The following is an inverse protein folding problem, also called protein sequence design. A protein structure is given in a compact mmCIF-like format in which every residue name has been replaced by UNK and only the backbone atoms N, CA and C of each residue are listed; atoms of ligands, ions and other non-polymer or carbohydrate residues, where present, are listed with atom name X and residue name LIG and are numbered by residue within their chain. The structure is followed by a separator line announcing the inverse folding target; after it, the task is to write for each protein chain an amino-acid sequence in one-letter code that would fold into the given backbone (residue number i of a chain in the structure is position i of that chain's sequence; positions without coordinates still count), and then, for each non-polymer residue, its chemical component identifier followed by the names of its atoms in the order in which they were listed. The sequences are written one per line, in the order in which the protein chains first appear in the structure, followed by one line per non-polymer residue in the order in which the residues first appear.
data_IF_962860612107
#
_entry.id   IF_962860612107
#
_cell.length_a   1.000
_cell.length_b   1.000
_cell.length_c   1.000
_cell.angle_alpha   90.00
_cell.angle_beta   90.00
_cell.angle_gamma   90.00
#
_symmetry.space_group_name_H-M   'P 1'
#
loop_
_entity.id
_entity.type
_entity.pdbx_description
1 polymer ?
#
# COMPACT_ATOMS: atom_id res chain seq x y z
N UNK A 1 20.97 -62.02 -27.24
CA UNK A 1 20.18 -61.94 -26.03
C UNK A 1 19.50 -61.23 -25.36
N UNK A 2 18.52 -62.00 -24.91
CA UNK A 2 17.00 -62.04 -24.08
C UNK A 2 16.18 -60.64 -24.61
N UNK A 3 15.40 -60.79 -25.10
CA UNK A 3 13.82 -60.86 -25.29
C UNK A 3 13.17 -60.95 -23.47
N UNK A 4 12.32 -59.94 -23.06
CA UNK A 4 11.14 -60.05 -21.99
C UNK A 4 10.21 -58.98 -22.31
N UNK A 5 8.83 -59.63 -23.01
CA UNK A 5 7.86 -58.76 -23.29
C UNK A 5 7.28 -60.10 -22.04
N UNK A 6 6.28 -59.01 -21.50
CA UNK A 6 4.84 -59.14 -21.21
C UNK A 6 3.34 -57.62 -20.97
N UNK A 7 2.68 -58.46 -21.66
CA UNK A 7 1.23 -57.45 -21.44
C UNK A 7 0.21 -58.72 -21.04
N UNK A 8 -1.19 -57.61 -20.95
CA UNK A 8 -2.25 -58.44 -20.69
C UNK A 8 -2.98 -57.44 -19.44
N UNK A 9 -4.47 -57.47 -19.66
CA UNK A 9 -5.18 -57.32 -20.52
C UNK A 9 -6.75 -56.57 -20.00
N UNK A 10 -7.23 -56.22 -21.10
CA UNK A 10 -8.79 -55.61 -20.64
C UNK A 10 -9.88 -56.73 -20.13
N UNK A 11 -11.09 -56.10 -19.41
CA UNK A 11 -12.00 -56.99 -18.91
C UNK A 11 -13.31 -55.66 -18.45
N UNK A 12 -14.12 -56.01 -19.57
CA UNK A 12 -14.97 -54.96 -20.55
C UNK A 12 -16.64 -55.83 -18.87
N UNK A 13 -17.34 -55.06 -18.15
CA UNK A 13 -18.41 -55.40 -17.90
C UNK A 13 -19.31 -54.65 -18.01
N UNK A 14 -20.61 -54.62 -18.79
CA UNK A 14 -21.56 -53.74 -18.91
C UNK A 14 -22.83 -54.22 -18.06
N UNK A 15 -23.83 -53.86 -17.66
CA UNK A 15 -25.18 -53.75 -17.86
C UNK A 15 -25.73 -53.72 -16.63
N UNK A 16 -26.78 -52.60 -16.18
CA UNK A 16 -28.08 -53.15 -15.96
C UNK A 16 -28.65 -51.84 -15.60
N UNK A 17 -30.10 -51.02 -16.32
CA UNK A 17 -30.79 -50.05 -16.06
C UNK A 17 -31.73 -50.31 -14.61
N UNK A 18 -32.26 -49.12 -14.12
CA UNK A 18 -33.56 -49.53 -13.79
C UNK A 18 -34.04 -47.89 -13.72
N UNK A 19 -35.33 -48.25 -14.19
CA UNK A 19 -36.07 -46.83 -14.58
C UNK A 19 -36.86 -46.17 -13.02
N UNK A 20 -37.42 -45.19 -13.29
CA UNK A 20 -38.79 -45.19 -12.61
C UNK A 20 -38.58 -44.24 -11.27
N UNK A 21 -39.06 -42.81 -11.16
CA UNK A 21 -40.60 -42.22 -11.55
C UNK A 21 -41.01 -41.94 -9.78
N UNK A 22 -40.78 -40.26 -9.25
CA UNK A 22 -42.21 -39.95 -9.02
C UNK A 22 -41.84 -38.38 -8.80
N UNK A 23 -42.47 -37.71 -9.58
CA UNK A 23 -42.75 -36.72 -9.51
C UNK A 23 -44.20 -36.55 -8.09
N UNK A 24 -44.64 -35.46 -7.40
CA UNK A 24 -45.37 -34.89 -7.15
C UNK A 24 -45.52 -33.59 -5.98
N UNK A 25 -46.47 -33.05 -5.86
CA UNK A 25 -46.12 -31.62 -6.00
C UNK A 25 -46.26 -30.42 -5.19
N UNK A 26 -46.25 -29.16 -5.25
CA UNK A 26 -46.41 -27.95 -4.87
C UNK A 26 -47.84 -27.60 -4.71
N UNK A 27 -48.01 -27.10 -3.44
CA UNK A 27 -49.20 -26.43 -2.78
C UNK A 27 -49.20 -24.41 -3.01
N UNK A 28 -49.50 -23.95 -3.59
CA UNK A 28 -49.64 -22.75 -4.04
C UNK A 28 -50.41 -22.29 -2.96
N UNK A 29 -49.74 -21.06 -2.25
CA UNK A 29 -50.82 -20.85 -1.12
C UNK A 29 -50.60 -19.24 -1.25
N UNK A 30 -51.56 -18.41 -1.81
CA UNK A 30 -51.79 -17.27 -2.21
C UNK A 30 -52.39 -16.37 -1.17
N UNK A 31 -51.99 -15.09 -0.60
CA UNK A 31 -52.77 -13.62 -0.59
C UNK A 31 -52.73 -13.32 1.18
N UNK A 32 -52.53 -12.02 0.95
CA UNK A 32 -53.17 -11.16 2.41
C UNK A 32 -51.85 -9.72 2.36
N UNK A 33 -51.85 -8.84 1.79
CA UNK A 33 -51.00 -7.68 2.25
C UNK A 33 -51.45 -6.77 3.68
N UNK A 34 -50.34 -6.45 3.75
CA UNK A 34 -50.54 -4.69 4.52
C UNK A 34 -49.49 -4.06 4.20
N UNK A 35 -49.68 -2.53 3.71
CA UNK A 35 -48.71 -1.69 3.77
C UNK A 35 -48.90 -0.74 4.96
N UNK A 36 -48.14 -1.29 6.04
CA UNK A 36 -47.69 -0.14 7.05
C UNK A 36 -45.85 0.60 6.77
N UNK A 37 -45.98 1.71 5.85
CA UNK A 37 -44.90 2.91 6.04
C UNK A 37 -44.25 3.18 7.80
N UNK A 38 -43.65 2.81 8.28
CA UNK A 38 -42.37 3.04 9.07
C UNK A 38 -41.04 2.82 8.63
N UNK A 39 -40.65 4.16 8.78
CA UNK A 39 -39.53 4.79 8.65
C UNK A 39 -38.65 4.02 9.46
N UNK A 40 -37.60 3.25 8.83
CA UNK A 40 -36.38 2.36 9.23
C UNK A 40 -35.37 3.05 9.07
N UNK A 41 -34.42 3.52 10.09
CA UNK A 41 -33.20 4.26 10.07
C UNK A 41 -32.42 3.09 9.02
N UNK A 42 -31.97 3.75 7.49
CA UNK A 42 -31.01 3.23 6.90
C UNK A 42 -30.07 2.81 7.53
N UNK A 43 -29.82 1.32 7.29
CA UNK A 43 -28.71 0.90 8.28
C UNK A 43 -27.28 1.10 7.52
N UNK A 44 -27.02 1.78 6.39
CA UNK A 44 -25.68 1.91 5.50
C UNK A 44 -26.06 3.11 5.37
N UNK A 45 -24.34 3.80 5.73
CA UNK A 45 -23.60 4.88 5.56
C UNK A 45 -22.95 5.32 4.10
N UNK A 46 -22.84 6.44 3.81
CA UNK A 46 -22.19 6.65 2.83
C UNK A 46 -20.97 6.37 2.35
N UNK A 47 -19.92 5.75 3.43
CA UNK A 47 -18.88 5.14 3.97
C UNK A 47 -18.90 3.22 3.96
N UNK A 48 -19.94 3.08 3.74
CA UNK A 48 -20.05 1.63 3.95
C UNK A 48 -20.16 1.11 2.21
N UNK A 49 -20.21 2.29 0.72
CA UNK A 49 -20.34 2.42 -0.33
C UNK A 49 -19.09 2.27 -0.65
N UNK A 50 -18.47 0.94 -0.69
CA UNK A 50 -17.30 0.38 -1.50
C UNK A 50 -17.85 0.55 -2.80
N UNK A 51 -17.37 1.84 -3.68
CA UNK A 51 -17.60 1.95 -5.15
C UNK A 51 -16.56 0.75 -5.94
N UNK A 52 -17.56 -0.64 -6.72
CA UNK A 52 -17.32 -1.85 -6.96
C UNK A 52 -16.53 -1.16 -7.88
N UNK A 53 -15.11 -1.33 -8.27
CA UNK A 53 -14.08 -1.53 -9.41
C UNK A 53 -14.77 -2.79 -9.61
N UNK A 54 -14.38 -2.85 -11.18
CA UNK A 54 -14.78 -3.70 -12.01
C UNK A 54 -13.69 -5.08 -11.91
N UNK A 55 -12.74 -4.70 -10.37
CA UNK A 55 -11.60 -5.68 -10.31
C UNK A 55 -11.37 -5.98 -8.60
N UNK A 56 -12.65 -5.52 -8.06
CA UNK A 56 -12.87 -6.05 -6.57
C UNK A 56 -13.34 -7.43 -6.82
N UNK A 57 -12.43 -8.49 -6.58
CA UNK A 57 -12.60 -9.71 -6.98
C UNK A 57 -13.85 -10.22 -5.79
N UNK A 58 -15.18 -10.33 -6.51
CA UNK A 58 -16.47 -10.85 -5.96
C UNK A 58 -16.35 -11.68 -4.68
N UNK A 59 -15.26 -12.70 -4.54
CA UNK A 59 -15.51 -13.29 -3.57
C UNK A 59 -13.79 -13.21 -2.87
N UNK A 60 -13.94 -13.62 -1.37
CA UNK A 60 -12.61 -13.94 -0.51
C UNK A 60 -12.16 -15.17 -1.03
N UNK A 61 -10.98 -15.44 -0.61
CA UNK A 61 -10.03 -16.43 -0.96
C UNK A 61 -10.54 -17.37 0.03
N UNK A 62 -11.43 -18.81 -0.40
CA UNK A 62 -11.59 -19.70 0.50
C UNK A 62 -10.34 -19.99 1.90
N UNK A 63 -11.06 -20.39 2.74
CA UNK A 63 -10.41 -20.64 3.85
C UNK A 63 -9.50 -22.23 3.73
N UNK A 64 -10.33 -22.86 3.00
CA UNK A 64 -9.17 -24.56 2.71
C UNK A 64 -8.02 -24.41 1.67
N UNK A 65 -8.07 -23.12 0.78
CA UNK A 65 -7.03 -23.35 -0.27
C UNK A 65 -6.08 -22.26 0.76
N UNK A 66 -6.38 -21.66 1.63
CA UNK A 66 -5.26 -20.93 2.38
C UNK A 66 -4.25 -21.84 3.31
N UNK A 67 -5.96 -23.21 4.14
CA UNK A 67 -5.02 -24.26 4.48
C UNK A 67 -3.66 -24.70 3.58
N UNK A 68 -4.72 -25.28 2.52
CA UNK A 68 -3.28 -25.94 1.37
C UNK A 68 -1.72 -25.13 1.30
N UNK A 69 -2.22 -23.49 0.96
CA UNK A 69 -1.09 -23.24 0.73
C UNK A 69 -0.12 -22.72 2.05
N UNK A 70 -0.93 -22.79 3.37
CA UNK A 70 -0.03 -22.98 4.41
C UNK A 70 0.38 -23.93 4.85
N UNK A 71 0.00 -24.84 4.44
CA UNK A 71 0.82 -26.66 4.69
C UNK A 71 1.99 -27.09 3.54
N UNK A 72 2.36 -25.70 2.75
CA UNK A 72 3.34 -25.29 1.92
C UNK A 72 3.13 -26.44 0.52
N UNK A 73 1.88 -27.07 0.57
CA UNK A 73 1.72 -27.66 -0.91
C UNK A 73 1.67 -26.71 -1.86
N UNK A 74 1.87 -28.05 -3.13
CA UNK A 74 1.14 -27.19 -4.46
C UNK A 74 -0.08 -26.58 -4.25
N UNK A 75 -0.50 -25.15 -4.81
CA UNK A 75 -2.28 -24.82 -4.84
C UNK A 75 -2.17 -24.52 -6.53
N UNK A 76 -3.15 -25.44 -7.49
CA UNK A 76 -3.01 -25.31 -8.20
C UNK A 76 -3.73 -23.74 -8.84
N UNK A 77 -3.77 -23.41 -9.83
CA UNK A 77 -4.16 -22.13 -9.94
C UNK A 77 -5.45 -22.62 -10.98
N UNK A 78 -6.12 -23.54 -11.11
CA UNK A 78 -7.59 -24.21 -11.40
C UNK A 78 -8.30 -23.99 -10.00
N UNK A 79 -7.64 -23.85 -8.88
CA UNK A 79 -8.31 -23.14 -7.80
C UNK A 79 -8.76 -22.21 -7.24
N UNK A 80 -7.88 -21.08 -7.92
CA UNK A 80 -7.65 -19.72 -7.75
C UNK A 80 -9.15 -19.01 -8.68
N UNK A 81 -9.83 -19.76 -9.94
CA UNK A 81 -10.51 -19.25 -10.52
C UNK A 81 -12.42 -18.58 -9.80
N UNK A 82 -12.46 -17.65 -10.16
CA UNK A 82 -13.74 -17.03 -10.05
C UNK A 82 -14.82 -18.42 -9.53
N UNK A 83 -14.75 -19.71 -11.05
CA UNK A 83 -15.74 -20.61 -10.86
C UNK A 83 -15.51 -21.86 -10.29
N UNK A 84 -14.23 -21.92 -9.46
CA UNK A 84 -13.74 -22.61 -8.92
C UNK A 84 -13.76 -22.19 -7.44
N UNK A 85 -13.46 -21.23 -7.10
CA UNK A 85 -14.35 -20.00 -5.57
C UNK A 85 -15.34 -19.79 -5.50
N UNK A 86 -16.10 -19.87 -6.30
CA UNK A 86 -17.64 -19.93 -5.86
C UNK A 86 -18.09 -21.11 -5.74
N UNK A 87 -17.93 -21.80 -6.61
CA UNK A 87 -18.13 -23.70 -6.49
C UNK A 87 -17.98 -24.03 -4.81
N UNK A 88 -16.67 -23.30 -4.10
CA UNK A 88 -16.53 -23.99 -2.99
C UNK A 88 -16.84 -23.55 -1.68
N UNK A 89 -17.21 -21.91 -2.21
CA UNK A 89 -18.43 -21.07 -1.51
C UNK A 89 -19.69 -21.61 -1.10
N UNK A 90 -20.24 -22.03 -2.29
CA UNK A 90 -21.74 -22.49 -2.72
C UNK A 90 -21.97 -23.94 -2.81
N UNK A 91 -20.97 -24.66 -2.88
CA UNK A 91 -21.27 -25.89 -2.29
C UNK A 91 -20.12 -26.51 -1.48
N UNK A 92 -19.77 -26.86 -0.76
CA UNK A 92 -18.90 -27.17 0.67
C UNK A 92 -18.67 -29.11 0.32
N UNK A 93 -19.48 -29.45 -0.37
CA UNK A 93 -19.56 -31.03 -0.58
C UNK A 93 -18.70 -31.18 -1.98
N UNK A 94 -18.38 -30.02 -2.55
CA UNK A 94 -16.85 -30.52 -3.56
C UNK A 94 -15.71 -30.43 -2.90
N UNK A 95 -15.38 -30.51 -1.70
CA UNK A 95 -14.24 -29.97 -0.87
C UNK A 95 -13.93 -31.64 -0.63
N UNK A 96 -13.00 -32.20 -1.04
CA UNK A 96 -12.46 -33.42 -0.62
C UNK A 96 -11.04 -33.19 0.26
N UNK A 97 -11.36 -33.40 1.40
CA UNK A 97 -10.27 -33.27 2.39
C UNK A 97 -9.47 -34.52 2.21
N UNK A 98 -7.96 -34.36 2.89
CA UNK A 98 -7.14 -35.83 2.66
C UNK A 98 -6.43 -35.35 3.69
N UNK A 99 -6.43 -36.37 4.93
CA UNK A 99 -5.51 -36.91 5.95
C UNK A 99 -4.23 -36.73 6.01
N UNK A 100 -3.09 -36.66 6.58
CA UNK A 100 -1.88 -37.28 6.41
C UNK A 100 -0.73 -37.46 5.36
N UNK A 101 -1.17 -36.30 4.37
CA UNK A 101 -0.59 -35.54 3.54
C UNK A 101 0.76 -34.83 3.75
N UNK A 102 0.97 -33.84 5.06
CA UNK A 102 1.89 -33.19 5.22
C UNK A 102 3.11 -33.93 6.80
N UNK A 103 4.41 -34.04 6.11
CA UNK A 103 5.43 -34.98 6.89
C UNK A 103 5.23 -33.98 8.42
N UNK A 104 5.23 -32.76 8.45
CA UNK A 104 5.47 -32.54 9.67
C UNK A 104 4.15 -32.48 10.64
N UNK A 105 2.91 -32.99 9.93
CA UNK A 105 1.56 -32.78 11.25
C UNK A 105 0.65 -33.62 10.00
N UNK A 106 0.73 -34.79 10.45
CA UNK A 106 0.18 -35.97 10.25
C UNK A 106 -1.42 -35.79 10.53
N UNK A 107 -1.90 -35.14 11.09
CA UNK A 107 -3.53 -34.37 11.73
C UNK A 107 -3.91 -33.38 10.78
N UNK A 108 -3.21 -32.55 10.19
CA UNK A 108 -3.70 -31.56 9.75
C UNK A 108 -4.32 -32.36 8.21
N UNK A 109 -5.68 -32.05 7.97
CA UNK A 109 -6.90 -32.10 6.98
C UNK A 109 -6.62 -31.08 5.85
N UNK A 110 -5.94 -31.45 4.61
CA UNK A 110 -5.67 -30.08 3.47
C UNK A 110 -6.79 -30.98 2.11
N UNK A 111 -7.47 -29.47 1.89
CA UNK A 111 -7.80 -29.92 0.23
C UNK A 111 -7.48 -30.43 -0.66
N UNK A 112 -8.28 -31.71 -1.01
CA UNK A 112 -7.75 -32.50 -1.79
C UNK A 112 -8.24 -31.79 -3.39
N UNK A 113 -7.09 -31.57 -4.60
CA UNK A 113 -6.92 -30.65 -5.11
C UNK A 113 -7.10 -31.63 -6.65
N UNK A 114 -7.25 -33.10 -6.05
CA UNK A 114 -7.66 -34.09 -7.74
C UNK A 114 -8.74 -33.86 -8.04
N UNK A 115 -10.03 -33.44 -7.21
CA UNK A 115 -11.13 -33.06 -8.06
C UNK A 115 -11.16 -32.21 -9.34
N UNK A 116 -10.33 -30.96 -9.26
CA UNK A 116 -10.40 -30.11 -10.29
C UNK A 116 -9.85 -30.39 -11.11
N UNK A 117 -10.17 -29.58 -12.18
CA UNK A 117 -9.46 -29.38 -13.88
C UNK A 117 -7.84 -29.59 -13.61
N UNK A 118 -6.97 -30.38 -14.55
CA UNK A 118 -5.23 -29.90 -14.44
C UNK A 118 -5.40 -28.74 -14.73
N UNK A 119 -4.46 -28.02 -14.49
CA UNK A 119 -3.62 -26.67 -14.92
C UNK A 119 -3.51 -26.10 -16.97
N UNK A 120 -3.56 -27.48 -16.98
CA UNK A 120 -3.12 -27.19 -18.61
C UNK A 120 -4.35 -27.18 -19.09
N UNK A 121 -5.97 -27.35 -18.62
CA UNK A 121 -7.02 -26.98 -19.25
C UNK A 121 -7.47 -25.55 -19.14
N UNK A 122 -6.47 -24.59 -18.24
CA UNK A 122 -7.14 -23.52 -18.25
C UNK A 122 -7.20 -22.77 -19.60
N UNK A 123 -7.98 -21.72 -19.50
CA UNK A 123 -7.93 -20.70 -20.77
C UNK A 123 -7.34 -19.15 -20.50
N UNK A 124 -6.83 -18.60 -21.54
CA UNK A 124 -5.73 -17.63 -21.16
C UNK A 124 -6.36 -16.25 -19.90
N UNK A 125 -7.78 -16.93 -20.14
CA UNK A 125 -8.51 -15.07 -19.47
C UNK A 125 -8.54 -15.96 -17.76
N UNK A 126 -8.98 -16.99 -17.50
CA UNK A 126 -8.56 -17.88 -16.25
C UNK A 126 -7.38 -17.93 -15.62
N UNK A 127 -6.42 -18.14 -16.62
CA UNK A 127 -5.33 -18.08 -16.32
C UNK A 127 -4.52 -16.45 -15.96
N UNK A 128 -4.89 -15.27 -16.17
CA UNK A 128 -4.95 -14.05 -15.79
C UNK A 128 -5.34 -14.20 -14.83
N UNK A 129 -6.98 -14.65 -14.60
CA UNK A 129 -7.63 -14.23 -13.19
C UNK A 129 -7.32 -15.29 -11.78
N UNK A 130 -6.96 -16.30 -11.88
CA UNK A 130 -6.15 -17.46 -11.25
C UNK A 130 -4.84 -16.53 -10.92
N UNK A 131 -3.94 -16.02 -11.64
CA UNK A 131 -2.44 -15.03 -10.94
C UNK A 131 -2.99 -14.24 -10.21
N UNK A 132 -3.66 -13.48 -10.80
CA UNK A 132 -4.32 -12.33 -10.05
C UNK A 132 -4.82 -12.88 -8.28
N UNK A 133 -5.43 -13.55 -8.26
CA UNK A 133 -6.07 -14.26 -6.87
C UNK A 133 -5.15 -14.91 -6.41
N UNK A 134 -3.95 -15.24 -7.00
CA UNK A 134 -2.78 -15.69 -6.71
C UNK A 134 -1.64 -14.83 -5.80
N UNK A 135 -1.18 -13.74 -6.50
CA UNK A 135 -0.83 -12.69 -5.56
C UNK A 135 -1.95 -12.15 -4.19
N UNK A 136 -3.28 -12.09 -4.22
CA UNK A 136 -3.61 -11.46 -3.25
C UNK A 136 -3.84 -13.28 -2.36
N UNK A 137 -3.42 -14.65 -2.48
CA UNK A 137 -3.50 -15.59 -1.63
C UNK A 137 -2.32 -15.24 -0.78
N UNK A 138 -0.84 -15.12 -1.50
CA UNK A 138 0.28 -14.63 -0.65
C UNK A 138 0.53 -14.19 0.63
N UNK A 139 -0.49 -12.93 0.77
CA UNK A 139 -0.43 -12.37 2.05
C UNK A 139 -1.15 -13.15 3.15
N UNK A 140 -1.83 -14.51 2.56
CA UNK A 140 -2.08 -15.11 3.71
C UNK A 140 -1.32 -16.60 4.35
N UNK A 141 -0.41 -16.67 3.46
CA UNK A 141 0.35 -17.62 3.53
C UNK A 141 1.89 -17.59 3.54
N UNK A 142 2.42 -16.10 3.05
CA UNK A 142 3.45 -16.15 3.81
C UNK A 142 3.65 -15.69 5.14
N UNK A 143 4.89 -15.81 5.65
CA UNK A 143 5.24 -15.44 7.12
C UNK A 143 4.79 -14.32 7.35
N UNK A 144 4.99 -13.92 9.06
CA UNK A 144 5.26 -12.33 9.33
C UNK A 144 6.43 -11.61 8.46
N UNK A 145 5.59 -11.01 8.23
CA UNK A 145 6.68 -9.48 7.37
C UNK A 145 7.97 -9.60 7.32
N UNK A 146 8.44 -9.84 6.55
CA UNK A 146 9.98 -10.51 6.07
C UNK A 146 10.71 -9.40 6.93
N UNK A 147 11.38 -9.93 8.20
CA UNK A 147 12.45 -9.58 9.09
C UNK A 147 13.34 -9.40 8.18
N UNK A 148 13.61 -8.12 7.89
CA UNK A 148 15.32 -7.63 7.24
C UNK A 148 14.91 -7.35 5.78
N UNK A 149 13.52 -6.71 5.27
CA UNK A 149 13.14 -6.49 3.95
C UNK A 149 14.60 -5.66 2.85
N UNK A 150 15.42 -5.05 3.69
CA UNK A 150 16.37 -4.60 3.07
C UNK A 150 17.33 -5.57 2.21
N UNK A 151 17.43 -6.70 3.46
CA UNK A 151 18.14 -8.05 3.16
C UNK A 151 17.72 -8.40 2.24
N UNK A 152 16.36 -8.96 2.23
CA UNK A 152 15.48 -9.93 0.88
C UNK A 152 15.72 -9.39 -0.12
N UNK A 153 15.77 -8.00 -0.42
CA UNK A 153 15.86 -7.35 -1.62
C UNK A 153 16.82 -7.37 -2.17
N UNK A 154 18.35 -7.15 -1.17
CA UNK A 154 19.45 -7.04 -1.54
C UNK A 154 19.92 -8.66 -2.43
N UNK A 155 19.55 -9.71 -1.49
CA UNK A 155 19.73 -10.95 -1.70
C UNK A 155 18.78 -11.19 -2.79
N UNK A 156 17.36 -11.02 -3.41
CA UNK A 156 16.46 -11.36 -4.14
C UNK A 156 17.66 -10.87 -5.88
N UNK A 157 17.67 -9.18 -5.98
CA UNK A 157 18.45 -8.16 -6.69
C UNK A 157 19.42 -9.28 -7.33
N UNK A 158 20.40 -9.57 -6.43
CA UNK A 158 21.64 -10.04 -6.32
C UNK A 158 21.43 -11.68 -7.47
N UNK A 159 20.86 -12.34 -6.68
CA UNK A 159 20.41 -14.13 -7.24
C UNK A 159 19.23 -13.86 -8.57
N UNK A 160 19.14 -13.00 -9.30
CA UNK A 160 18.56 -12.42 -10.54
C UNK A 160 19.41 -12.09 -11.41
N UNK A 161 20.61 -11.07 -10.53
CA UNK A 161 21.47 -10.59 -11.62
C UNK A 161 22.33 -11.99 -11.83
N UNK A 162 22.88 -12.59 -10.77
CA UNK A 162 23.57 -13.85 -11.28
C UNK A 162 22.99 -14.98 -11.96
N UNK A 163 21.71 -15.17 -12.03
CA UNK A 163 20.89 -15.72 -12.68
C UNK A 163 20.70 -15.44 -14.12
N UNK A 164 20.32 -14.13 -14.76
CA UNK A 164 20.31 -13.91 -15.96
C UNK A 164 21.52 -13.52 -16.72
N UNK A 165 22.86 -13.65 -16.00
CA UNK A 165 24.50 -13.42 -16.27
C UNK A 165 24.78 -15.03 -16.88
N UNK A 166 24.64 -15.76 -15.59
CA UNK A 166 25.38 -17.23 -15.67
C UNK A 166 24.22 -17.99 -16.71
N UNK A 167 22.87 -18.39 -16.36
CA UNK A 167 22.20 -18.95 -16.59
C UNK A 167 22.00 -20.40 -15.71
N UNK A 168 22.55 -20.17 -14.40
CA UNK A 168 22.62 -20.79 -13.04
C UNK A 168 21.95 -21.03 -12.10
N UNK A 169 21.63 -21.73 -11.54
CA UNK A 169 20.93 -21.44 -10.28
C UNK A 169 22.43 -22.01 -9.41
N UNK A 170 21.87 -21.41 -8.21
CA UNK A 170 22.83 -22.14 -6.97
C UNK A 170 22.54 -23.14 -6.12
N UNK A 171 23.26 -23.75 -5.79
CA UNK A 171 23.60 -25.18 -4.90
C UNK A 171 22.42 -24.13 -3.82
N UNK A 172 21.93 -25.31 -3.05
CA UNK A 172 21.17 -24.65 -1.83
C UNK A 172 22.33 -24.73 -0.59
N UNK A 173 23.60 -25.14 -0.78
CA UNK A 173 24.28 -24.73 0.33
C UNK A 173 25.03 -23.28 -0.20
N UNK A 174 24.87 -22.99 -1.43
CA UNK A 174 25.53 -21.39 -2.10
C UNK A 174 24.71 -20.77 -1.68
N UNK A 175 23.22 -21.47 -2.04
CA UNK A 175 22.10 -20.38 -1.05
C UNK A 175 22.08 -19.41 -0.22
N UNK A 176 22.29 -20.85 0.63
CA UNK A 176 22.59 -20.22 2.17
C UNK A 176 23.53 -19.55 2.79
N UNK A 177 24.91 -19.53 1.88
CA UNK A 177 25.88 -19.08 2.45
C UNK A 177 25.97 -17.82 1.96
N UNK A 178 25.13 -17.51 0.73
CA UNK A 178 25.54 -16.30 -0.21
C UNK A 178 23.90 -15.11 0.22
N UNK A 179 22.75 -15.99 1.16
CA UNK A 179 21.95 -15.30 2.07
C UNK A 179 22.57 -14.95 3.36
N UNK A 180 23.35 -15.93 4.11
CA UNK A 180 23.92 -15.30 5.47
C UNK A 180 24.95 -14.21 5.12
N UNK A 181 25.97 -14.10 3.77
CA UNK A 181 27.10 -12.83 3.38
C UNK A 181 26.20 -11.53 3.41
N UNK A 182 24.90 -11.56 3.00
CA UNK A 182 24.07 -9.85 2.19
C UNK A 182 23.41 -9.80 3.85
N UNK A 183 22.75 -10.50 4.40
CA UNK A 183 22.51 -10.34 5.60
C UNK A 183 23.15 -9.64 6.37
N UNK A 184 24.52 -10.42 6.98
CA UNK A 184 25.68 -9.58 7.36
C UNK A 184 26.03 -8.23 6.90
N UNK A 185 25.94 -8.16 6.31
CA UNK A 185 26.13 -7.01 5.22
C UNK A 185 25.34 -5.56 5.08
N UNK A 186 23.61 -6.21 5.47
CA UNK A 186 23.25 -5.19 5.23
C UNK A 186 22.85 -4.99 7.01
N UNK A 187 23.08 -5.69 7.84
CA UNK A 187 22.99 -5.60 9.14
C UNK A 187 24.21 -4.73 9.87
N UNK A 188 25.50 -4.76 9.29
CA UNK A 188 26.68 -3.80 9.68
C UNK A 188 25.96 -2.97 8.92
N UNK A 189 25.67 -2.47 7.77
CA UNK A 189 25.39 -1.03 7.11
C UNK A 189 24.56 -0.62 8.46
N UNK A 190 23.68 -1.19 8.32
CA UNK A 190 22.75 -0.27 9.26
C UNK A 190 23.29 0.29 10.59
N UNK A 191 23.95 -0.80 11.12
CA UNK A 191 24.24 -0.29 12.50
C UNK A 191 25.78 0.70 12.29
N UNK A 192 26.45 0.65 11.55
CA UNK A 192 27.06 1.82 11.01
C UNK A 192 26.31 3.33 10.69
N UNK A 193 25.01 2.97 9.70
CA UNK A 193 24.51 4.38 9.60
C UNK A 193 23.47 4.69 10.77
N UNK A 194 23.24 4.07 11.57
CA UNK A 194 22.70 4.31 13.11
C UNK A 194 23.96 4.70 13.93
N UNK A 195 25.46 4.22 13.65
CA UNK A 195 25.78 4.73 14.79
C UNK A 195 26.54 6.31 14.62
N UNK A 196 26.31 6.92 13.09
CA UNK A 196 26.66 7.71 12.10
C UNK A 196 25.67 8.91 13.08
N UNK A 197 24.30 8.64 12.53
CA UNK A 197 23.38 9.26 12.89
C UNK A 197 23.22 9.54 14.39
N UNK A 198 23.55 8.53 15.38
CA UNK A 198 23.86 9.08 16.85
C UNK A 198 24.97 9.80 16.95
N UNK A 199 26.36 9.99 16.92
CA UNK A 199 27.28 10.68 16.39
C UNK A 199 27.00 12.20 16.25
N UNK A 200 26.58 12.05 15.39
CA UNK A 200 25.67 13.69 14.81
C UNK A 200 24.48 14.45 15.46
N UNK A 201 23.84 13.76 15.85
CA UNK A 201 23.22 14.07 16.89
C UNK A 201 23.44 14.50 18.30
N UNK A 202 24.73 13.75 18.93
CA UNK A 202 25.31 13.98 19.66
C UNK A 202 26.11 15.66 19.49
N UNK A 203 26.57 15.79 18.45
CA UNK A 203 27.30 17.04 17.88
C UNK A 203 26.58 17.44 17.57
N UNK A 204 25.17 17.76 17.43
CA UNK A 204 24.27 18.32 17.34
C UNK A 204 23.33 19.49 19.05
N UNK A 205 23.84 18.25 19.69
CA UNK A 205 23.07 18.78 21.21
C UNK A 205 24.78 19.70 21.67
N UNK A 206 25.41 18.56 21.82
CA UNK A 206 26.59 19.42 22.38
C UNK A 206 27.01 21.09 21.81
N UNK A 207 26.40 21.36 20.14
CA UNK A 207 26.62 22.55 19.86
C UNK A 207 25.56 23.65 20.82
N UNK A 208 24.31 23.23 20.90
CA UNK A 208 23.25 23.59 21.61
C UNK A 208 23.82 23.76 22.69
N UNK A 209 24.48 23.30 23.57
CA UNK A 209 24.62 23.17 25.33
C UNK A 209 25.54 24.29 25.34
N UNK A 210 27.21 24.03 24.53
CA UNK A 210 27.43 25.21 24.58
C UNK A 210 27.01 26.76 24.11
N UNK A 211 26.13 26.83 23.46
CA UNK A 211 25.21 28.55 23.34
C UNK A 211 24.60 28.55 24.19
N UNK A 212 24.43 28.01 24.84
CA UNK A 212 23.33 28.28 26.31
C UNK A 212 24.49 28.03 27.69
N UNK A 213 25.53 27.71 27.62
CA UNK A 213 26.17 27.74 28.70
C UNK A 213 27.78 28.85 28.38
N UNK A 214 27.57 29.49 26.90
CA UNK A 214 28.14 31.05 26.46
C UNK A 214 27.39 31.55 27.37
N UNK A 215 27.61 32.24 28.16
CA UNK A 215 26.74 33.45 29.22
C UNK A 215 27.00 34.06 28.35
N UNK A 216 26.10 35.53 28.87
CA UNK A 216 25.60 36.84 28.67
C UNK A 216 26.61 37.76 27.45
N UNK A 217 26.52 37.28 26.15
CA UNK A 217 27.38 38.17 25.26
C UNK A 217 27.26 39.93 26.12
N UNK A 218 28.13 39.99 27.29
CA UNK A 218 27.95 41.68 27.19
C UNK A 218 28.80 42.72 26.12
N UNK A 219 26.59 42.48 25.43
CA UNK A 219 26.92 43.73 24.26
C UNK A 219 26.82 44.54 25.61
N UNK A 220 27.94 45.31 26.44
CA UNK A 220 28.33 46.45 26.79
C UNK A 220 27.32 47.11 26.11
N UNK A 221 26.38 48.03 26.09
CA UNK A 221 25.38 49.02 25.13
C UNK A 221 26.65 50.06 25.41
N UNK A 222 27.35 50.26 24.30
CA UNK A 222 28.07 51.17 23.82
C UNK A 222 27.32 52.47 23.51
N UNK A 223 27.42 53.53 24.67
CA UNK A 223 26.54 54.95 24.44
C UNK A 223 26.69 55.36 23.37
N UNK A 224 25.85 55.96 22.40
CA UNK A 224 26.10 56.61 21.42
C UNK A 224 26.76 57.89 21.73
N UNK A 225 27.85 58.03 21.37
CA UNK A 225 28.81 59.66 21.10
C UNK A 225 28.19 60.93 20.60
N UNK A 226 27.28 61.19 21.42
CA UNK A 226 26.58 62.53 20.59
C UNK A 226 27.59 63.35 19.78
N UNK A 227 27.14 63.51 18.59
CA UNK A 227 27.54 64.23 18.22
C UNK A 227 26.58 65.84 18.49
N UNK A 228 27.43 67.25 18.90
CA UNK A 228 26.82 68.75 18.80
C UNK A 228 25.69 68.67 17.74
N UNK A 229 24.46 68.94 18.67
CA UNK A 229 23.21 69.64 17.48
C UNK A 229 24.14 71.07 16.99
N UNK A 230 24.13 71.09 15.79
CA UNK A 230 23.97 72.89 15.01
C UNK A 230 22.61 73.02 15.02
N UNK A 231 21.82 73.82 14.97
CA UNK A 231 20.40 74.39 15.38
C UNK A 231 20.23 74.92 13.71
N UNK A 232 18.85 74.32 13.18
CA UNK A 232 17.98 75.59 12.31
C UNK A 232 16.73 74.13 11.60
N UNK A 233 15.58 75.18 11.89
CA UNK A 233 14.35 74.71 11.10
C UNK A 233 13.41 73.19 11.10
N UNK A 234 12.27 73.91 11.76
CA UNK A 234 11.21 73.37 12.39
C UNK A 234 9.95 72.83 10.83
N UNK A 235 9.61 71.59 11.71
CA UNK A 235 8.05 70.94 11.22
C UNK A 235 7.61 69.91 9.95
N UNK A 236 8.00 68.79 10.58
CA UNK A 236 6.66 68.31 9.74
C UNK A 236 6.54 66.61 10.68
N UNK A 237 5.33 66.37 10.57
CA UNK A 237 4.74 64.92 11.44
C UNK A 237 4.74 64.12 10.56
N UNK A 238 5.45 62.89 11.25
CA UNK A 238 5.67 62.05 10.77
C UNK A 238 6.27 60.66 11.74
N UNK A 239 5.49 59.48 12.58
CA UNK A 239 5.09 58.37 13.37
C UNK A 239 6.60 57.85 13.27
N UNK A 240 6.99 57.53 14.89
CA UNK A 240 8.06 57.06 14.98
C UNK A 240 8.21 55.38 14.63
N UNK A 241 9.24 54.89 14.35
CA UNK A 241 9.37 53.32 14.20
C UNK A 241 9.45 52.21 15.01
N UNK A 242 8.71 51.12 14.73
CA UNK A 242 8.28 49.71 15.42
C UNK A 242 7.27 49.99 16.26
N UNK A 243 6.37 50.11 16.01
CA UNK A 243 4.93 48.56 17.15
C UNK A 243 5.03 48.03 16.26
N UNK A 244 5.79 46.69 16.92
CA UNK A 244 5.76 45.38 16.32
C UNK A 244 4.57 45.05 17.08
N UNK A 245 3.35 44.96 16.31
CA UNK A 245 2.35 44.50 17.39
C UNK A 245 2.82 42.93 17.29
N UNK A 246 2.16 41.88 18.21
CA UNK A 246 2.48 40.48 18.43
C UNK A 246 1.31 39.81 18.25
N UNK A 247 1.46 39.70 16.29
CA UNK A 247 0.32 38.72 15.94
C UNK A 247 0.85 37.69 16.35
N UNK A 248 -0.40 36.60 16.45
CA UNK A 248 -0.40 35.55 16.61
C UNK A 248 0.11 34.84 15.66
N UNK A 249 1.95 34.27 16.11
CA UNK A 249 2.48 33.59 14.84
C UNK A 249 1.85 32.64 14.34
N UNK A 250 1.39 32.28 13.27
CA UNK A 250 0.96 31.44 11.97
C UNK A 250 2.31 30.74 11.86
N UNK A 251 3.33 30.65 12.53
CA UNK A 251 4.51 30.29 12.04
C UNK A 251 4.87 28.95 11.41
N UNK A 252 3.98 28.00 11.72
CA UNK A 252 3.60 27.01 11.10
C UNK A 252 4.21 26.81 9.50
N UNK A 253 4.33 25.72 8.78
CA UNK A 253 4.55 25.66 7.53
C UNK A 253 3.17 25.07 6.83
N UNK A 254 2.49 26.03 5.53
CA UNK A 254 1.34 25.61 4.90
C UNK A 254 1.55 24.37 4.11
N UNK A 255 0.45 23.83 4.76
CA UNK A 255 0.23 22.30 4.04
C UNK A 255 -0.29 22.47 2.51
N UNK A 256 0.12 22.32 2.14
CA UNK A 256 -0.44 21.81 0.23
C UNK A 256 -1.68 21.09 -0.11
N UNK A 257 -1.81 20.27 0.63
CA UNK A 257 -2.96 19.58 0.53
C UNK A 257 -4.16 19.84 0.97
N UNK A 258 -4.48 20.54 2.30
CA UNK A 258 -5.52 21.41 2.86
C UNK A 258 -5.51 22.60 3.21
N UNK A 259 -4.17 23.03 2.78
CA UNK A 259 -4.26 24.57 2.79
C UNK A 259 -4.11 25.49 4.83
N UNK A 260 -3.88 25.01 5.63
CA UNK A 260 -3.96 24.98 7.05
C UNK A 260 -2.35 25.02 7.30
N UNK A 261 -1.82 25.85 8.33
CA UNK A 261 -1.07 25.77 9.20
C UNK A 261 -0.29 24.87 10.16
N UNK A 262 0.85 24.48 10.13
CA UNK A 262 1.20 23.45 11.41
C UNK A 262 1.29 22.06 11.53
N UNK A 263 1.42 21.44 10.08
CA UNK A 263 2.03 20.33 9.87
C UNK A 263 2.15 20.13 8.00
N UNK A 264 3.12 19.49 7.40
CA UNK A 264 3.24 18.86 6.04
C UNK A 264 2.35 18.44 5.18
N UNK A 265 2.29 18.47 4.75
CA UNK A 265 1.46 17.49 3.00
C UNK A 265 1.88 16.21 3.51
N UNK A 266 2.45 15.77 3.68
CA UNK A 266 3.37 14.25 4.07
C UNK A 266 2.42 13.37 5.17
N UNK A 267 1.70 14.17 6.14
CA UNK A 267 1.07 14.11 7.44
C UNK A 267 -0.28 14.62 7.50
N UNK A 268 -0.93 14.98 6.35
CA UNK A 268 -1.59 15.69 6.28
C UNK A 268 -2.81 14.66 6.14
N UNK A 269 -3.96 14.27 7.40
CA UNK A 269 -4.89 13.43 7.34
C UNK A 269 -6.01 14.23 7.10
N UNK A 270 -5.98 15.28 6.73
CA UNK A 270 -7.43 16.00 6.41
C UNK A 270 -8.24 16.11 5.25
N UNK A 271 -9.40 15.76 5.51
CA UNK A 271 -10.31 15.27 4.18
C UNK A 271 -10.87 16.51 2.80
N UNK A 272 -10.69 17.20 4.08
CA UNK A 272 -11.48 19.14 3.55
C UNK A 272 -10.27 20.35 3.77
N UNK A 273 -10.30 21.14 2.83
CA UNK A 273 -9.33 22.44 2.71
C UNK A 273 -9.76 23.66 3.71
N UNK A 274 -9.06 24.13 4.00
CA UNK A 274 -9.55 25.27 5.34
C UNK A 274 -11.15 26.35 4.62
N UNK A 275 -11.50 26.13 3.87
CA UNK A 275 -12.32 26.59 3.26
C UNK A 275 -13.67 25.28 3.07
N UNK A 276 -13.68 24.74 3.47
CA UNK A 276 -14.52 23.46 3.43
C UNK A 276 -14.83 22.01 2.09
N UNK A 277 -14.02 22.83 1.15
CA UNK A 277 -13.97 22.30 0.17
C UNK A 277 -12.85 21.03 0.29
N UNK A 278 -13.60 19.72 -0.54
CA UNK A 278 -12.79 18.36 -1.29
C UNK A 278 -11.44 18.40 -0.97
N UNK A 279 -10.35 17.65 -0.42
CA UNK A 279 -9.19 17.97 -1.25
C UNK A 279 -8.73 17.32 -2.51
N UNK A 280 -8.14 18.08 -3.27
CA UNK A 280 -8.18 17.70 -4.62
C UNK A 280 -7.08 16.75 -4.99
N UNK A 281 -6.08 16.67 -3.80
CA UNK A 281 -4.69 16.15 -3.55
C UNK A 281 -4.14 14.88 -2.93
N UNK A 282 -3.25 14.18 -2.69
CA UNK A 282 -3.09 12.98 -1.52
C UNK A 282 -1.74 13.40 -1.40
N UNK A 283 -0.84 12.98 -0.63
CA UNK A 283 0.86 11.91 -0.85
C UNK A 283 0.97 10.77 -0.90
N UNK A 284 1.75 10.49 -1.69
CA UNK A 284 2.32 9.27 -1.81
C UNK A 284 3.93 9.09 -2.22
N UNK A 285 4.72 9.70 -1.19
CA UNK A 285 6.04 10.34 -1.98
C UNK A 285 6.21 11.27 -2.63
N UNK A 286 5.44 12.05 -3.47
CA UNK A 286 4.52 12.90 -4.57
C UNK A 286 3.79 13.50 -4.33
N UNK A 287 3.15 14.61 -4.31
CA UNK A 287 2.24 15.33 -4.29
C UNK A 287 1.25 14.74 -5.99
N UNK A 288 0.15 14.17 -5.83
CA UNK A 288 -0.62 13.43 -6.76
C UNK A 288 -2.00 13.96 -6.78
N UNK A 289 -2.54 13.96 -7.71
CA UNK A 289 -3.79 14.31 -8.09
C UNK A 289 -4.93 13.43 -7.75
N UNK A 290 -5.78 13.00 -6.91
CA UNK A 290 -6.89 11.98 -6.27
C UNK A 290 -7.55 11.72 -8.20
N UNK A 291 -7.63 12.11 -8.65
CA UNK A 291 -8.74 11.46 -9.44
C UNK A 291 -7.97 11.15 -10.83
N UNK A 292 -6.47 10.90 -10.71
CA UNK A 292 -5.93 10.40 -11.81
C UNK A 292 -4.76 10.27 -11.72
N UNK A 293 -4.08 10.57 -10.19
CA UNK A 293 -2.84 10.10 -9.93
C UNK A 293 -1.89 10.84 -10.52
N UNK A 294 -2.26 11.80 -11.49
CA UNK A 294 -0.97 12.41 -12.05
C UNK A 294 -0.22 13.09 -11.12
N UNK A 295 1.48 13.49 -11.53
CA UNK A 295 2.01 14.15 -10.35
C UNK A 295 2.03 15.75 -10.35
N UNK A 296 1.53 16.70 -9.57
CA UNK A 296 1.29 17.82 -9.23
C UNK A 296 2.85 18.36 -9.15
N UNK A 297 3.60 19.64 -9.40
CA UNK A 297 5.03 20.45 -9.46
C UNK A 297 4.46 21.25 -7.87
N UNK A 298 5.43 20.58 -7.04
CA UNK A 298 5.64 21.43 -6.45
C UNK A 298 5.94 22.71 -5.78
N UNK A 299 7.02 22.84 -7.11
CA UNK A 299 7.78 24.14 -7.47
C UNK A 299 6.78 25.20 -8.04
N UNK A 300 5.64 25.10 -8.95
CA UNK A 300 4.71 25.32 -8.78
C UNK A 300 3.68 26.09 -8.03
N UNK A 301 3.90 24.89 -7.03
CA UNK A 301 2.30 25.59 -5.78
C UNK A 301 3.15 26.45 -4.88
N UNK A 302 4.27 26.28 -4.61
CA UNK A 302 4.96 27.21 -3.70
C UNK A 302 5.72 28.39 -4.43
N UNK A 303 5.09 28.37 -5.97
CA UNK A 303 5.60 30.07 -6.68
C UNK A 303 7.11 30.10 -7.04
N UNK A 304 7.63 29.11 -7.02
CA UNK A 304 9.24 29.22 -7.45
C UNK A 304 9.55 28.51 -8.64
N UNK A 305 8.19 27.73 -9.86
CA UNK A 305 8.19 27.24 -10.91
C UNK A 305 8.64 28.39 -12.12
N UNK A 306 9.72 28.21 -13.09
CA UNK A 306 10.00 28.76 -13.97
C UNK A 306 9.53 27.51 -15.13
N UNK A 307 8.42 27.65 -15.89
CA UNK A 307 7.76 26.83 -16.40
C UNK A 307 8.08 26.08 -17.77
N UNK A 308 10.00 26.36 -18.34
CA UNK A 308 10.81 25.44 -18.90
C UNK A 308 11.47 24.72 -18.51
N UNK A 309 11.62 24.32 -17.41
CA UNK A 309 12.58 23.35 -16.84
C UNK A 309 11.94 22.02 -15.94
N UNK A 310 10.76 21.77 -16.41
CA UNK A 310 10.64 20.30 -15.75
C UNK A 310 9.55 19.23 -16.69
N UNK A 311 9.72 18.21 -16.00
CA UNK A 311 9.03 17.11 -17.45
C UNK A 311 8.01 17.78 -17.86
N UNK A 312 7.05 17.29 -19.21
CA UNK A 312 5.95 17.41 -19.49
C UNK A 312 5.04 16.53 -18.89
N UNK A 313 5.59 15.50 -17.88
CA UNK A 313 4.67 14.81 -17.08
C UNK A 313 4.39 15.05 -15.49
N UNK A 314 4.70 16.91 -15.37
CA UNK A 314 3.95 17.42 -14.39
C UNK A 314 3.07 18.36 -14.51
N UNK A 315 1.90 18.49 -13.48
CA UNK A 315 1.39 19.16 -14.09
C UNK A 315 1.30 20.38 -12.67
N UNK A 316 0.89 21.52 -13.68
CA UNK A 316 1.04 22.91 -13.02
C UNK A 316 -0.65 23.56 -12.89
N UNK A 317 -1.18 22.94 -11.23
CA UNK A 317 -2.55 23.41 -10.70
C UNK A 317 -2.44 23.43 -9.09
N UNK A 318 -3.27 24.17 -8.70
CA UNK A 318 -3.42 24.25 -7.49
C UNK A 318 -3.85 22.82 -6.67
N UNK A 319 -2.78 22.99 -5.80
CA UNK A 319 -2.97 21.48 -5.41
C UNK A 319 -3.83 21.03 -4.24
N UNK A 320 -4.58 22.50 -3.63
CA UNK A 320 -6.05 21.84 -3.11
C UNK A 320 -7.52 22.19 -3.73
N UNK A 321 -7.05 23.23 -4.94
CA UNK A 321 -8.99 22.96 -5.88
C UNK A 321 -8.86 22.42 -7.16
N UNK A 322 -7.76 22.10 -7.58
CA UNK A 322 -6.97 21.56 -8.37
C UNK A 322 -6.95 22.55 -10.00
N UNK A 323 -7.41 23.98 -9.84
CA UNK A 323 -7.44 24.83 -10.84
C UNK A 323 -5.98 25.03 -11.39
N UNK A 324 -6.20 25.55 -13.03
CA UNK A 324 -4.93 25.41 -13.83
C UNK A 324 -4.58 27.06 -13.55
N UNK A 325 -5.28 28.11 -12.82
CA UNK A 325 -5.16 29.51 -13.08
C UNK A 325 -4.03 30.08 -12.02
N UNK A 326 -3.74 29.36 -10.86
CA UNK A 326 -2.64 29.85 -9.74
C UNK A 326 -2.54 28.67 -9.06
N UNK A 327 -1.29 28.96 -7.92
CA UNK A 327 -0.46 27.92 -7.26
C UNK A 327 -1.17 27.90 -5.96
N UNK A 328 -0.93 26.98 -4.95
CA UNK A 328 -1.79 26.63 -3.64
C UNK A 328 -0.67 28.23 -2.72
N UNK A 329 0.18 28.50 -2.72
CA UNK A 329 0.86 29.74 -2.31
C UNK A 329 -0.37 31.18 -2.74
N UNK A 330 -0.61 31.64 -3.77
CA UNK A 330 -1.84 32.39 -3.95
C UNK A 330 -2.75 32.71 -3.47
N UNK A 331 -3.25 31.54 -2.09
CA UNK A 331 -4.15 31.86 -1.70
C UNK A 331 -5.65 32.69 -2.61
N UNK A 332 -5.70 32.07 -3.77
CA UNK A 332 -7.07 32.49 -4.72
C UNK A 332 -7.95 31.12 -4.86
N UNK A 333 -7.62 30.19 -4.50
CA UNK A 333 -7.87 28.66 -4.12
C UNK A 333 -9.03 29.28 -2.61
#
# INVERSE_FOLDING_TARGET
MQTIIAGTQEATGAVQSNMASSLKPVPSGSAGGNVSSSDSPIPFKDSDVKIATSLDSVYEIPCPIINLAKAKMHVPLTLLTHSAMDKIHTDPSCIKIKKGLILDDPKRAVLDASGFPPETSLTADEFYEASENFIQLLPHCAGPAVENFNAVLAFDIKTRCIFFNTKTFLSDDAYAHHWNEIQSKITKKQAQDASESAFREVARLSALATRLEGGPSNNHYQPYQQRPKMDGVPSSSGGGPFRKGKGTSTDGPLCLICSRNGHKASDCTYTHSVKNAPVACTWRDKLLLKSSSAIICISYNIGHCATSKHSPDLLHICSVCGNKSHSAISRSC
#
